data_IF_857892182998
#
_entry.id   IF_857892182998
#
_cell.length_a   1.000
_cell.length_b   1.000
_cell.length_c   1.000
_cell.angle_alpha   90.00
_cell.angle_beta   90.00
_cell.angle_gamma   90.00
#
_symmetry.space_group_name_H-M   'P 1'
#
loop_
_entity.id
_entity.type
_entity.pdbx_description
1 polymer ?
#
# COMPACT_ATOMS: atom_id res chain seq x y z
N UNK A 1 -32.35 34.59 0.87
CA UNK A 1 -30.87 33.89 1.36
C UNK A 1 -31.77 32.47 1.92
N UNK A 2 -31.53 31.47 1.13
CA UNK A 2 -31.82 30.14 1.89
C UNK A 2 -31.13 29.02 0.70
N UNK A 3 -30.24 28.42 1.46
CA UNK A 3 -29.84 27.17 1.40
C UNK A 3 -29.79 26.06 2.72
N UNK A 4 -31.47 25.81 3.05
CA UNK A 4 -31.05 24.91 4.13
C UNK A 4 -29.94 23.40 3.97
N UNK A 5 -29.19 23.44 4.06
CA UNK A 5 -28.74 21.98 3.80
C UNK A 5 -29.05 20.36 4.27
N UNK A 6 -30.07 19.97 3.54
CA UNK A 6 -30.79 18.69 4.86
C UNK A 6 -29.48 17.77 4.74
N UNK A 7 -28.81 17.57 5.52
CA UNK A 7 -28.04 15.95 6.07
C UNK A 7 -28.92 14.97 5.96
N UNK A 8 -29.33 14.42 4.88
CA UNK A 8 -30.01 13.14 5.40
C UNK A 8 -29.15 12.07 6.44
N UNK A 9 -30.07 11.66 7.01
CA UNK A 9 -29.55 10.51 8.63
C UNK A 9 -30.30 9.50 7.11
N UNK A 10 -30.12 8.12 6.92
CA UNK A 10 -30.75 7.26 6.72
C UNK A 10 -29.60 5.62 7.48
N UNK A 11 -30.26 5.40 8.66
CA UNK A 11 -30.01 4.42 9.31
C UNK A 11 -30.92 3.05 8.20
N UNK A 12 -29.27 2.12 8.35
CA UNK A 12 -30.29 0.75 8.19
C UNK A 12 -29.46 0.08 8.71
N UNK A 13 -29.78 -0.33 10.57
CA UNK A 13 -29.43 -1.27 11.31
C UNK A 13 -29.97 -2.64 10.56
N UNK A 14 -29.02 -3.81 10.62
CA UNK A 14 -29.66 -4.53 10.13
C UNK A 14 -28.79 -5.67 10.94
N UNK A 15 -29.81 -5.86 11.93
CA UNK A 15 -29.78 -7.18 12.83
C UNK A 15 -29.76 -8.68 12.03
N UNK A 16 -28.76 -9.08 12.06
CA UNK A 16 -28.31 -10.92 11.43
C UNK A 16 -28.01 -11.53 12.85
N UNK A 17 -28.88 -12.06 12.87
CA UNK A 17 -29.29 -13.42 13.85
C UNK A 17 -27.74 -13.97 14.61
N UNK A 18 -27.54 -14.80 15.19
CA UNK A 18 -26.40 -15.89 16.09
C UNK A 18 -26.14 -16.83 14.95
N UNK A 19 -24.37 -17.10 15.38
CA UNK A 19 -24.08 -18.23 14.91
C UNK A 19 -23.09 -18.38 13.77
N UNK A 20 -22.01 -17.40 13.55
CA UNK A 20 -20.65 -17.87 13.57
C UNK A 20 -19.40 -17.26 14.07
N UNK A 21 -19.07 -17.77 15.10
CA UNK A 21 -17.53 -16.60 15.40
C UNK A 21 -16.90 -16.08 14.51
N UNK A 22 -16.62 -15.27 13.72
CA UNK A 22 -16.16 -14.98 12.31
C UNK A 22 -14.47 -14.51 13.02
N UNK A 23 -13.59 -15.63 12.91
CA UNK A 23 -12.30 -15.45 13.17
C UNK A 23 -11.73 -13.77 13.23
N UNK A 24 -11.36 -12.75 14.34
CA UNK A 24 -11.34 -11.35 13.81
C UNK A 24 -9.78 -11.42 13.81
N UNK A 25 -9.21 -12.04 13.03
CA UNK A 25 -7.66 -11.94 12.01
C UNK A 25 -8.01 -11.84 10.74
N UNK A 26 -9.17 -10.55 10.43
CA UNK A 26 -9.18 -9.58 9.44
C UNK A 26 -8.72 -8.28 9.50
N UNK A 27 -7.90 -7.61 9.77
CA UNK A 27 -7.36 -6.39 10.08
C UNK A 27 -7.97 -5.49 9.35
N UNK A 28 -9.01 -5.10 9.05
CA UNK A 28 -9.74 -4.34 8.42
C UNK A 28 -8.86 -2.58 8.34
N UNK A 29 -7.96 -2.92 6.70
CA UNK A 29 -7.98 -0.88 6.82
C UNK A 29 -8.57 -0.39 6.36
N UNK A 30 -8.94 0.95 6.89
CA UNK A 30 -9.94 1.68 6.57
C UNK A 30 -9.37 2.81 5.38
N UNK A 31 -9.84 3.08 4.58
CA UNK A 31 -10.09 4.01 3.63
C UNK A 31 -10.95 4.99 4.29
N UNK A 32 -10.95 6.42 3.93
CA UNK A 32 -12.38 7.11 4.72
C UNK A 32 -13.84 6.70 4.64
N UNK A 33 -13.93 5.99 3.68
CA UNK A 33 -15.56 5.74 3.57
C UNK A 33 -16.35 4.54 2.69
N UNK A 34 -14.82 3.34 2.83
CA UNK A 34 -15.45 1.99 1.94
C UNK A 34 -15.08 0.78 2.38
N UNK A 35 -15.61 -0.57 2.65
CA UNK A 35 -14.65 -1.78 3.16
C UNK A 35 -14.04 -1.96 1.77
N UNK A 36 -12.60 -2.22 1.99
CA UNK A 36 -11.98 -2.90 1.08
C UNK A 36 -12.26 -4.49 0.56
N UNK A 37 -12.60 -4.53 0.07
CA UNK A 37 -12.97 -6.65 -0.07
C UNK A 37 -11.56 -6.75 -0.94
N UNK A 38 -10.63 -7.17 -0.46
CA UNK A 38 -9.55 -7.80 -0.91
C UNK A 38 -9.43 -8.65 -1.90
N UNK A 39 -10.16 -9.88 -2.26
CA UNK A 39 -10.67 -10.87 -2.47
C UNK A 39 -10.42 -9.90 -4.47
N UNK A 40 -11.70 -9.26 -4.53
CA UNK A 40 -12.51 -8.85 -5.98
C UNK A 40 -11.01 -7.69 -5.92
N UNK A 41 -10.34 -6.63 -5.20
CA UNK A 41 -9.90 -5.85 -5.64
C UNK A 41 -7.69 -6.99 -5.89
N UNK A 42 -8.16 -7.40 -5.58
CA UNK A 42 -6.49 -8.31 -6.12
C UNK A 42 -7.19 -8.91 -7.37
N UNK A 43 -8.41 -9.66 -7.54
CA UNK A 43 -8.97 -10.40 -9.07
C UNK A 43 -8.98 -8.79 -10.04
N UNK A 44 -9.27 -7.56 -9.78
CA UNK A 44 -9.23 -6.27 -10.62
C UNK A 44 -7.86 -5.85 -10.62
N UNK A 45 -6.63 -5.89 -9.88
CA UNK A 45 -5.59 -5.97 -9.79
C UNK A 45 -4.88 -6.12 -11.11
N UNK A 46 -5.10 -7.57 -10.97
CA UNK A 46 -4.46 -8.93 -12.11
C UNK A 46 -5.04 -8.50 -13.06
N UNK A 47 -5.99 -8.02 -13.35
CA UNK A 47 -6.36 -8.27 -14.77
C UNK A 47 -6.02 -6.95 -15.23
N UNK A 48 -6.10 -5.20 -14.47
CA UNK A 48 -5.58 -4.26 -15.19
C UNK A 48 -4.48 -4.20 -15.09
N UNK A 49 -3.93 -4.72 -14.61
CA UNK A 49 -1.81 -4.97 -14.98
C UNK A 49 -1.29 -6.17 -15.30
N UNK A 50 -2.27 -6.93 -16.20
CA UNK A 50 -2.22 -8.17 -16.67
C UNK A 50 -1.06 -9.46 -16.16
N UNK A 51 -1.36 -9.62 -14.71
CA UNK A 51 -0.82 -10.47 -13.90
C UNK A 51 -1.48 -11.55 -13.97
N UNK A 52 -0.07 -12.64 -14.06
CA UNK A 52 -0.50 -13.66 -14.40
C UNK A 52 0.38 -14.50 -13.53
N UNK A 53 0.10 -15.59 -12.77
CA UNK A 53 0.87 -16.35 -11.30
C UNK A 53 0.12 -17.36 -11.17
N UNK A 54 1.18 -18.54 -10.86
CA UNK A 54 1.17 -19.90 -10.19
C UNK A 54 0.24 -20.11 -9.04
N UNK A 55 -0.60 -20.74 -8.82
CA UNK A 55 -1.29 -20.54 -7.45
C UNK A 55 0.00 -20.70 -6.21
N UNK A 56 1.15 -21.20 -6.13
CA UNK A 56 2.30 -20.74 -5.04
C UNK A 56 2.43 -19.51 -5.31
N UNK A 57 2.74 -19.10 -6.54
CA UNK A 57 3.34 -17.37 -6.55
C UNK A 57 2.15 -16.43 -6.12
N UNK A 58 1.08 -16.62 -6.62
CA UNK A 58 -0.35 -15.80 -7.02
C UNK A 58 -0.53 -15.42 -5.16
N UNK A 59 -0.54 -16.64 -4.37
CA UNK A 59 -0.54 -16.21 -2.42
C UNK A 59 0.32 -15.28 -2.07
N UNK A 60 1.77 -15.68 -2.61
CA UNK A 60 2.63 -14.72 -2.18
C UNK A 60 2.46 -13.50 -2.51
N UNK A 61 2.45 -13.50 -3.87
CA UNK A 61 1.88 -11.80 -4.25
C UNK A 61 0.84 -11.39 -3.61
N UNK A 62 -0.43 -12.28 -3.40
CA UNK A 62 -1.73 -11.41 -2.92
C UNK A 62 -1.22 -10.63 -1.58
N UNK A 63 0.04 -11.39 -0.69
CA UNK A 63 0.37 -10.80 0.61
C UNK A 63 1.18 -9.57 0.21
N UNK A 64 1.75 -9.67 -0.64
CA UNK A 64 2.78 -8.28 -0.65
C UNK A 64 1.51 -7.03 -1.24
N UNK A 65 1.15 -7.83 -2.15
CA UNK A 65 0.00 -6.58 -2.93
C UNK A 65 -1.24 -5.97 -1.47
N UNK A 66 -1.12 -7.09 -0.53
CA UNK A 66 -1.86 -6.50 0.64
C UNK A 66 -1.53 -5.40 1.25
N UNK A 67 -0.15 -5.64 1.68
CA UNK A 67 0.95 -5.11 1.98
C UNK A 67 0.78 -3.22 1.68
N UNK A 68 1.10 -3.48 0.30
CA UNK A 68 0.91 -2.21 -0.64
C UNK A 68 -0.39 -1.29 -0.14
N UNK A 69 -1.66 -2.44 -0.75
CA UNK A 69 -2.91 -1.56 -0.08
C UNK A 69 -3.02 -0.64 0.94
N UNK A 70 -2.73 -1.70 2.20
CA UNK A 70 -2.17 -1.23 3.61
C UNK A 70 -1.43 0.52 3.94
N UNK A 71 -0.79 0.26 2.75
CA UNK A 71 0.44 1.40 2.99
C UNK A 71 0.01 2.72 2.41
N UNK A 72 -0.65 2.39 1.15
CA UNK A 72 -1.39 3.50 0.69
C UNK A 72 -3.08 4.06 0.93
N UNK A 73 -3.38 3.29 1.42
CA UNK A 73 -4.52 3.97 2.65
C UNK A 73 -3.93 4.34 4.04
N UNK A 74 -2.66 4.34 4.82
CA UNK A 74 -2.01 5.05 5.62
C UNK A 74 -1.55 5.64 5.27
N UNK A 75 -0.69 6.35 4.24
CA UNK A 75 -0.59 7.22 3.29
C UNK A 75 -1.52 8.51 3.72
N UNK A 76 -2.54 8.11 2.65
CA UNK A 76 -3.32 8.92 2.18
C UNK A 76 -3.91 9.62 2.96
N UNK A 77 -4.54 8.81 4.59
CA UNK A 77 -5.11 9.19 5.67
C UNK A 77 -4.43 9.95 6.20
N UNK A 78 -2.67 9.89 6.28
CA UNK A 78 -2.07 10.90 7.03
C UNK A 78 -1.81 11.95 6.61
N UNK A 79 -2.10 12.25 5.06
CA UNK A 79 -1.95 12.84 4.12
C UNK A 79 -2.91 14.09 4.42
N UNK A 80 -4.59 13.18 4.39
CA UNK A 80 -5.49 13.52 4.65
C UNK A 80 -5.71 14.51 6.65
N UNK A 81 -5.16 13.92 7.51
CA UNK A 81 -5.06 14.18 8.80
C UNK A 81 -4.06 15.79 8.77
N UNK A 82 -2.69 15.95 7.78
CA UNK A 82 -1.79 16.86 8.39
C UNK A 82 -2.27 17.78 7.39
N UNK A 83 -3.01 18.19 6.54
CA UNK A 83 -3.62 19.01 5.79
C UNK A 83 -2.78 19.07 4.46
N UNK A 84 -2.00 18.32 4.35
CA UNK A 84 -1.24 18.02 3.28
C UNK A 84 -1.64 17.61 2.00
N UNK A 85 -3.18 17.74 1.76
CA UNK A 85 -4.16 17.51 0.69
C UNK A 85 -3.96 17.60 -1.04
N UNK A 86 -2.83 18.17 -1.13
CA UNK A 86 -2.21 18.62 -2.24
C UNK A 86 -0.59 17.99 -3.10
N UNK A 87 -0.11 17.51 -2.06
CA UNK A 87 1.58 17.40 -1.75
C UNK A 87 1.76 15.50 -2.87
N UNK A 88 0.95 14.56 -2.17
CA UNK A 88 1.01 13.54 -1.99
C UNK A 88 -0.46 12.36 -2.27
N UNK A 89 -0.71 12.18 -3.21
CA UNK A 89 -1.13 10.96 -3.45
C UNK A 89 -0.76 10.01 -3.89
N UNK A 90 -0.68 8.51 -3.03
CA UNK A 90 -0.94 7.69 -3.00
C UNK A 90 -1.71 6.56 -3.74
N UNK A 91 -1.23 5.91 -4.78
CA UNK A 91 -2.08 4.62 -4.93
C UNK A 91 -1.54 3.42 -5.51
N UNK A 92 -2.56 2.44 -5.68
CA UNK A 92 -2.04 0.88 -6.10
C UNK A 92 -1.25 1.13 -8.01
N UNK A 93 -0.44 0.78 -7.74
CA UNK A 93 0.52 0.85 -9.30
C UNK A 93 1.07 -0.84 -9.50
N UNK A 94 1.26 -0.88 -11.10
CA UNK A 94 1.83 -2.47 -11.61
C UNK A 94 3.02 -2.89 -10.56
N UNK A 95 4.04 -2.10 -9.51
CA UNK A 95 4.69 -2.35 -8.58
C UNK A 95 4.23 -2.64 -7.62
N UNK A 96 2.73 -2.72 -6.68
CA UNK A 96 2.20 -3.10 -5.86
C UNK A 96 2.37 -4.84 -5.19
N UNK A 97 2.72 -5.48 -6.15
CA UNK A 97 3.04 -6.52 -5.67
C UNK A 97 4.36 -7.43 -6.04
N UNK A 98 5.60 -6.49 -6.62
CA UNK A 98 6.76 -6.42 -6.38
C UNK A 98 7.81 -6.84 -5.42
N UNK A 99 8.30 -7.62 -5.40
CA UNK A 99 9.41 -7.89 -3.72
C UNK A 99 10.48 -7.10 -4.07
N UNK A 100 11.10 -7.11 -2.94
CA UNK A 100 12.16 -5.89 -3.03
C UNK A 100 13.23 -6.20 -3.78
N UNK A 101 13.95 -7.53 -4.63
CA UNK A 101 14.62 -7.68 -5.60
C UNK A 101 14.54 -7.59 -6.61
N UNK A 102 13.23 -7.40 -6.99
CA UNK A 102 12.56 -6.74 -8.47
C UNK A 102 12.48 -5.35 -8.37
N UNK A 103 12.32 -4.41 -7.78
CA UNK A 103 12.85 -2.90 -6.75
C UNK A 103 14.43 -3.01 -7.53
N UNK A 104 14.61 -3.72 -6.65
CA UNK A 104 16.60 -3.39 -6.63
C UNK A 104 16.64 -3.64 -8.44
N UNK A 105 16.16 -4.33 -9.11
CA UNK A 105 16.53 -4.97 -10.22
C UNK A 105 16.20 -3.62 -11.26
N UNK A 106 15.04 -3.03 -10.78
CA UNK A 106 14.84 -1.75 -11.75
C UNK A 106 16.11 -0.44 -10.93
N UNK A 107 16.08 -0.17 -10.04
CA UNK A 107 17.05 0.58 -9.94
C UNK A 107 18.51 0.50 -10.62
N UNK A 108 18.29 0.75 -11.58
CA UNK A 108 19.65 0.95 -12.63
C UNK A 108 21.19 2.00 -11.73
N UNK A 109 20.85 2.17 -10.72
CA UNK A 109 21.90 3.28 -9.60
C UNK A 109 23.14 2.38 -9.79
N UNK A 110 24.22 2.16 -10.04
CA UNK A 110 25.60 1.44 -9.19
C UNK A 110 26.23 2.89 -9.29
N UNK A 111 26.35 2.52 -7.51
CA UNK A 111 27.60 3.68 -6.65
C UNK A 111 29.42 3.24 -7.75
N UNK A 112 29.82 4.55 -7.61
CA UNK A 112 30.89 3.71 -8.38
C UNK A 112 32.09 3.02 -7.46
N UNK A 113 32.54 2.26 -7.23
CA UNK A 113 33.81 1.71 -6.53
C UNK A 113 34.52 3.04 -6.44
N UNK A 114 34.44 3.82 -5.77
CA UNK A 114 35.70 4.04 -4.97
C UNK A 114 36.93 4.01 -4.72
N UNK A 115 37.80 3.91 -5.76
CA UNK A 115 39.31 3.04 -5.75
C UNK A 115 39.80 4.02 -4.85
N UNK A 116 39.93 4.81 -4.08
CA UNK A 116 40.26 5.77 -3.04
C UNK A 116 41.04 4.39 -1.98
N UNK A 117 41.86 4.11 -2.69
CA UNK A 117 42.91 3.41 -1.12
C UNK A 117 42.93 4.53 -0.11
N UNK A 118 42.15 3.90 1.46
CA UNK A 118 42.66 4.72 2.44
C UNK A 118 44.22 4.93 2.63
N UNK A 119 44.53 6.32 2.66
CA UNK A 119 45.42 7.50 2.52
C UNK A 119 45.75 7.34 3.94
N UNK A 120 46.58 5.84 4.34
CA UNK A 120 47.77 6.20 5.41
C UNK A 120 48.39 7.48 5.84
N UNK A 121 47.19 7.57 7.25
CA UNK A 121 47.20 9.15 7.77
C UNK A 121 49.02 9.65 8.56
N UNK A 122 49.89 8.39 8.43
CA UNK A 122 50.95 8.39 9.47
C UNK A 122 52.37 8.74 8.57
N UNK A 123 51.76 9.76 7.20
CA UNK A 123 53.14 9.90 7.00
C UNK A 123 52.95 11.35 6.63
N UNK A 124 52.57 12.39 7.28
CA UNK A 124 52.78 13.66 7.14
C UNK A 124 53.50 14.33 8.76
N UNK A 125 54.07 13.41 9.46
CA UNK A 125 54.87 14.23 10.23
C UNK A 125 56.43 13.39 10.41
N UNK A 126 57.06 14.03 8.93
CA UNK A 126 58.77 14.07 8.96
C UNK A 126 58.91 15.52 8.30
#
# INVERSE_FOLDING_TARGET
MMVKVLLLAALATVLVSAEDTVKFQKLVIYGPFEIIDMPKLWKMYKTSFNKNYTPVEDKMRCKMFEKSVKSVVELNMKSIATMEMGLQRFAINSFSDSTPEELRKMAGFKLPISTEEPKDINQQML
#
